data_IF_240774514438
#
_entry.id   IF_240774514438
#
_cell.length_a   1.000
_cell.length_b   1.000
_cell.length_c   1.000
_cell.angle_alpha   90.00
_cell.angle_beta   90.00
_cell.angle_gamma   90.00
#
_symmetry.space_group_name_H-M   'P 1'
#
loop_
_entity.id
_entity.type
_entity.pdbx_description
1 polymer ?
#
# COMPACT_ATOMS: atom_id res chain seq x y z
N UNK A 1 -19.87 5.07 3.53
CA UNK A 1 -18.96 4.69 3.83
C UNK A 1 -18.30 3.17 2.97
N UNK A 2 -19.48 2.75 2.13
CA UNK A 2 -19.26 1.54 1.64
C UNK A 2 -17.83 1.33 0.63
N UNK A 3 -17.50 2.53 -0.11
CA UNK A 3 -16.79 3.27 -1.07
C UNK A 3 -15.27 2.84 -0.34
N UNK A 4 -15.30 3.44 1.00
CA UNK A 4 -13.66 3.68 1.29
C UNK A 4 -13.63 2.12 2.03
N UNK A 5 -14.80 1.27 2.44
CA UNK A 5 -14.18 0.26 2.89
C UNK A 5 -13.58 -1.13 1.59
N UNK A 6 -14.01 -0.95 0.86
CA UNK A 6 -13.82 -1.41 -1.04
C UNK A 6 -11.96 -0.74 -1.24
N UNK A 7 -11.61 0.41 -1.22
CA UNK A 7 -10.55 1.29 -1.45
C UNK A 7 -9.76 0.67 -0.44
N UNK A 8 -10.13 0.32 0.93
CA UNK A 8 -8.54 0.34 1.53
C UNK A 8 -8.81 -1.76 1.77
N UNK A 9 -9.58 -2.13 1.34
CA UNK A 9 -9.15 -3.99 1.31
C UNK A 9 -7.89 -3.95 0.58
N UNK A 10 -7.22 -5.01 0.63
CA UNK A 10 -5.56 -5.07 0.04
C UNK A 10 -6.05 -6.16 -1.34
N UNK A 11 -7.30 -6.48 -1.31
CA UNK A 11 -7.29 -7.71 -2.51
C UNK A 11 -7.76 -6.63 -3.46
N UNK A 12 -8.69 -5.81 -3.15
CA UNK A 12 -9.05 -5.12 -4.08
C UNK A 12 -8.41 -4.11 -4.44
N UNK A 13 -7.42 -3.41 -3.46
CA UNK A 13 -6.32 -2.51 -3.82
C UNK A 13 -5.25 -2.63 -5.04
N UNK A 14 -5.17 -4.07 -4.71
CA UNK A 14 -3.70 -5.29 -5.49
C UNK A 14 -4.55 -5.74 -6.92
N UNK A 15 -5.60 -5.93 -6.88
CA UNK A 15 -6.47 -6.17 -8.40
C UNK A 15 -6.32 -4.70 -8.95
N UNK A 16 -6.93 -3.62 -8.50
CA UNK A 16 -6.76 -2.14 -8.98
C UNK A 16 -5.60 -1.98 -9.50
N UNK A 17 -4.09 -1.82 -9.09
CA UNK A 17 -3.09 -2.07 -9.43
C UNK A 17 -2.58 -2.53 -11.08
N UNK A 18 -2.92 -4.03 -10.51
CA UNK A 18 -2.45 -4.95 -12.01
C UNK A 18 -3.55 -4.59 -12.65
N UNK A 19 -4.66 -4.50 -12.72
CA UNK A 19 -5.71 -3.93 -13.82
C UNK A 19 -4.84 -2.81 -14.32
N UNK A 20 -4.67 -1.76 -13.57
CA UNK A 20 -4.11 -0.86 -14.42
C UNK A 20 -2.26 -0.73 -15.11
N UNK A 21 -1.86 -1.91 -14.89
CA UNK A 21 -0.55 -2.75 -15.01
C UNK A 21 -1.27 -2.80 -16.50
N UNK A 22 -1.66 -3.64 -16.55
CA UNK A 22 -2.19 -4.91 -17.45
C UNK A 22 -2.44 -3.55 -18.70
N UNK A 23 -3.32 -2.84 -18.22
CA UNK A 23 -4.12 -1.77 -19.71
C UNK A 23 -2.90 -1.08 -20.12
N UNK A 24 -1.89 -0.40 -19.02
CA UNK A 24 -1.11 0.11 -19.11
C UNK A 24 0.00 -0.60 -20.60
N UNK A 25 0.34 -1.90 -20.54
CA UNK A 25 0.93 -2.83 -21.38
C UNK A 25 -0.16 -3.49 -22.19
N UNK A 26 -0.97 -3.10 -22.50
CA UNK A 26 -2.15 -3.47 -23.87
C UNK A 26 -1.72 -2.30 -24.75
N UNK A 27 -1.54 -0.91 -24.10
CA UNK A 27 -1.62 0.70 -24.44
C UNK A 27 0.18 0.68 -24.63
N UNK A 28 0.81 0.25 -24.73
CA UNK A 28 2.46 0.19 -24.87
C UNK A 28 3.11 1.32 -24.45
N UNK A 29 2.40 1.99 -23.27
CA UNK A 29 2.90 2.75 -21.90
C UNK A 29 3.59 2.11 -21.15
N UNK A 30 3.86 0.78 -21.05
CA UNK A 30 4.57 -0.11 -20.16
C UNK A 30 5.51 -0.81 -21.06
N UNK A 31 6.45 -0.77 -21.79
CA UNK A 31 7.16 -1.79 -22.62
C UNK A 31 7.81 -2.96 -21.46
N UNK A 32 7.95 -2.95 -20.10
CA UNK A 32 8.71 -3.84 -19.30
C UNK A 32 8.17 -4.14 -18.15
N UNK A 33 8.24 -5.31 -17.77
CA UNK A 33 7.69 -5.94 -16.71
C UNK A 33 8.56 -4.86 -15.28
N UNK A 34 7.52 -4.04 -14.23
CA UNK A 34 7.98 -3.37 -13.30
C UNK A 34 7.46 -4.10 -12.07
N UNK A 35 6.64 -5.19 -12.25
CA UNK A 35 5.81 -6.16 -11.21
C UNK A 35 5.65 -7.32 -11.51
N UNK A 36 5.84 -8.23 -11.00
CA UNK A 36 5.50 -9.64 -11.21
C UNK A 36 4.19 -9.85 -11.52
N UNK A 37 4.10 -10.67 -12.69
CA UNK A 37 2.88 -11.14 -13.33
C UNK A 37 1.72 -12.02 -12.42
N UNK A 38 0.36 -11.39 -12.54
CA UNK A 38 -0.74 -11.37 -11.96
C UNK A 38 -1.80 -12.35 -13.06
N UNK A 39 -1.71 -13.53 -12.76
CA UNK A 39 -2.49 -13.98 -14.00
C UNK A 39 -4.35 -14.11 -13.68
N UNK A 40 -4.56 -13.70 -12.33
CA UNK A 40 -6.01 -13.53 -11.73
C UNK A 40 -5.83 -13.62 -10.35
N UNK A 41 -7.08 -13.88 -10.07
CA UNK A 41 -7.30 -14.19 -8.78
C UNK A 41 -8.22 -15.63 -8.94
N UNK A 42 -8.75 -16.67 -7.94
CA UNK A 42 -9.31 -17.74 -7.12
C UNK A 42 -10.10 -17.50 -6.29
N UNK A 43 -11.48 -17.74 -5.98
CA UNK A 43 -12.54 -17.84 -5.18
C UNK A 43 -12.16 -19.54 -4.42
N UNK A 44 -11.42 -19.67 -3.10
CA UNK A 44 -11.18 -20.77 -2.77
C UNK A 44 -12.39 -21.11 -2.45
N UNK A 45 -13.14 -22.78 -2.16
CA UNK A 45 -13.82 -23.39 -1.61
C UNK A 45 -13.61 -23.43 0.46
N UNK A 46 -14.64 -24.27 1.15
CA UNK A 46 -14.68 -23.62 2.19
C UNK A 46 -13.40 -24.92 3.05
N UNK A 47 -13.70 -25.93 2.02
CA UNK A 47 -12.73 -27.35 1.42
C UNK A 47 -11.05 -26.51 2.34
N UNK A 48 -10.58 -25.61 0.90
CA UNK A 48 -9.34 -24.97 0.87
C UNK A 48 -8.88 -24.23 2.36
N UNK A 49 -10.19 -23.50 2.70
CA UNK A 49 -9.68 -22.84 3.64
C UNK A 49 -9.67 -23.75 5.24
N UNK A 50 -10.46 -24.59 5.31
CA UNK A 50 -10.07 -25.35 6.25
C UNK A 50 -8.36 -25.84 6.44
N UNK A 51 -7.99 -26.04 4.79
CA UNK A 51 -6.51 -26.86 4.73
C UNK A 51 -5.80 -25.88 5.04
N UNK A 52 -5.84 -24.64 4.62
CA UNK A 52 -5.08 -23.22 5.19
C UNK A 52 -5.24 -23.23 6.48
N UNK A 53 -6.43 -23.32 7.46
CA UNK A 53 -6.58 -23.14 8.39
C UNK A 53 -5.77 -24.20 9.51
N UNK A 54 -5.82 -25.44 8.68
CA UNK A 54 -5.24 -26.61 9.75
C UNK A 54 -3.26 -26.42 9.41
N UNK A 55 -2.98 -25.20 8.11
CA UNK A 55 -1.46 -24.84 8.03
C UNK A 55 -1.37 -23.48 8.97
N UNK A 56 -2.29 -23.01 9.52
CA UNK A 56 -1.95 -22.26 10.40
C UNK A 56 -2.22 -20.75 9.75
N UNK A 57 -2.88 -20.53 8.93
CA UNK A 57 -3.53 -19.43 8.39
C UNK A 57 -5.16 -18.89 8.70
N UNK A 58 -4.95 -17.93 9.80
CA UNK A 58 -5.92 -17.14 10.71
C UNK A 58 -6.79 -16.25 9.43
N UNK A 59 -8.20 -16.60 9.35
CA UNK A 59 -8.88 -15.65 8.74
C UNK A 59 -10.34 -15.40 9.54
N UNK A 60 -10.20 -14.99 10.80
CA UNK A 60 -11.14 -14.66 11.58
C UNK A 60 -11.31 -13.52 11.75
N UNK A 61 -10.80 -12.28 11.00
CA UNK A 61 -10.99 -10.67 10.64
C UNK A 61 -12.25 -10.48 9.73
N UNK A 62 -12.96 -11.35 8.97
CA UNK A 62 -14.00 -11.08 7.76
C UNK A 62 -15.04 -11.39 8.94
N UNK A 63 -15.79 -11.76 9.66
CA UNK A 63 -17.15 -11.58 10.14
C UNK A 63 -17.56 -10.47 10.95
N UNK A 64 -17.86 -9.41 9.77
CA UNK A 64 -18.59 -8.49 9.88
C UNK A 64 -20.06 -9.12 10.18
N UNK A 65 -20.42 -9.10 11.55
CA UNK A 65 -21.38 -9.26 11.93
C UNK A 65 -22.78 -8.33 11.54
N UNK A 66 -22.93 -8.59 10.04
CA UNK A 66 -24.57 -7.64 10.18
C UNK A 66 -25.44 -8.27 10.83
N UNK A 67 -25.47 -7.34 11.79
CA UNK A 67 -26.83 -7.02 12.77
C UNK A 67 -27.18 -5.95 13.74
N UNK A 68 -27.42 -5.04 12.49
CA UNK A 68 -27.39 -3.53 12.82
C UNK A 68 -29.28 -3.58 12.90
N UNK A 69 -30.08 -4.11 13.48
CA UNK A 69 -31.33 -3.53 13.49
C UNK A 69 -31.63 -2.47 14.07
N UNK A 70 -31.86 -1.72 13.41
CA UNK A 70 -32.60 -0.34 14.12
C UNK A 70 -33.47 -0.09 14.74
N UNK A 71 -33.61 -0.56 15.68
CA UNK A 71 -35.01 0.03 16.56
C UNK A 71 -34.55 1.13 17.38
N UNK A 72 -35.18 2.32 17.61
CA UNK A 72 -35.20 3.22 17.48
C UNK A 72 -36.21 2.87 19.26
N UNK A 73 -35.73 3.20 20.59
CA UNK A 73 -36.33 3.06 21.63
C UNK A 73 -35.68 3.49 22.45
N UNK A 74 -36.11 4.52 23.55
CA UNK A 74 -35.41 5.50 24.34
C UNK A 74 -35.62 4.86 26.17
N UNK A 75 -34.53 5.37 26.67
CA UNK A 75 -35.10 5.42 28.38
C UNK A 75 -34.66 4.71 29.48
N UNK A 76 -34.12 5.01 30.18
CA UNK A 76 -34.02 4.69 31.47
C UNK A 76 -32.50 4.70 31.98
N UNK A 77 -31.93 5.80 32.96
CA UNK A 77 -30.62 5.17 34.32
C UNK A 77 -31.04 3.92 34.98
N UNK A 78 -29.88 3.84 35.67
CA UNK A 78 -29.73 3.14 37.06
C UNK A 78 -28.65 2.60 37.27
N UNK A 79 -27.66 2.60 38.53
CA UNK A 79 -26.59 2.41 39.11
C UNK A 79 -26.13 1.08 39.14
N UNK A 80 -25.10 0.89 38.85
CA UNK A 80 -23.29 0.32 40.35
C UNK A 80 -24.24 -1.24 40.35
N UNK A 81 -23.10 -2.31 39.64
CA UNK A 81 -22.00 -3.04 40.79
C UNK A 81 -20.92 -3.50 39.55
N UNK A 82 -19.66 -3.78 40.66
CA UNK A 82 -18.82 -4.45 40.24
C UNK A 82 -18.76 -5.60 41.47
N UNK A 83 -18.44 -6.62 40.71
CA UNK A 83 -18.00 -7.93 41.86
C UNK A 83 -19.15 -9.27 41.02
N UNK A 84 -18.29 -10.45 40.61
CA UNK A 84 -17.71 -11.28 40.69
C UNK A 84 -16.80 -12.16 40.08
N UNK A 85 -16.23 -12.86 39.91
CA UNK A 85 -15.26 -14.10 39.10
C UNK A 85 -15.33 -15.03 39.49
N UNK A 86 -15.88 -16.44 38.79
CA UNK A 86 -15.64 -17.47 38.47
C UNK A 86 -16.60 -18.38 38.16
N UNK A 87 -16.58 -18.55 37.05
CA UNK A 87 -17.18 -20.01 36.52
C UNK A 87 -17.31 -20.27 34.94
N UNK A 88 -15.74 -20.34 34.62
CA UNK A 88 -15.76 -20.47 33.16
C UNK A 88 -15.77 -22.54 33.07
N UNK A 89 -17.07 -22.42 32.47
CA UNK A 89 -17.00 -23.70 32.34
C UNK A 89 -17.12 -24.08 30.89
N UNK A 90 -16.25 -24.50 30.47
CA UNK A 90 -16.22 -25.08 29.06
C UNK A 90 -17.81 -25.62 28.66
N UNK A 91 -18.37 -24.44 27.74
CA UNK A 91 -19.76 -24.50 26.70
C UNK A 91 -19.08 -24.63 25.71
N UNK A 92 -19.46 -26.26 25.14
CA UNK A 92 -19.35 -26.65 23.52
C UNK A 92 -20.27 -25.78 22.76
N UNK A 93 -19.21 -24.95 22.01
CA UNK A 93 -20.18 -24.04 20.92
C UNK A 93 -20.91 -24.63 20.16
N UNK A 94 -21.77 -25.06 20.25
CA UNK A 94 -22.72 -25.52 19.20
C UNK A 94 -22.20 -24.51 17.39
N UNK A 95 -21.71 -25.27 16.60
CA UNK A 95 -21.83 -25.09 15.54
C UNK A 95 -22.66 -24.40 14.69
N UNK A 96 -22.89 -23.17 15.08
CA UNK A 96 -24.27 -22.19 14.46
C UNK A 96 -23.65 -21.97 12.90
N UNK A 97 -24.66 -22.05 12.20
CA UNK A 97 -24.31 -21.87 10.59
C UNK A 97 -24.38 -20.87 10.38
N UNK A 98 -22.83 -20.75 10.08
CA UNK A 98 -22.89 -19.18 9.69
C UNK A 98 -22.79 -18.66 8.09
N UNK A 99 -24.18 -18.33 8.09
CA UNK A 99 -24.97 -17.37 6.68
C UNK A 99 -24.27 -16.50 6.47
N UNK A 100 -23.24 -15.94 5.44
CA UNK A 100 -22.68 -14.94 5.52
C UNK A 100 -21.60 -14.66 5.28
N UNK A 101 -19.96 -15.70 5.72
CA UNK A 101 -18.59 -15.91 4.89
C UNK A 101 -18.58 -15.23 3.72
N UNK A 102 -17.63 -13.88 3.77
CA UNK A 102 -16.84 -14.08 2.29
C UNK A 102 -16.18 -15.06 2.07
N UNK A 103 -16.00 -15.72 0.51
CA UNK A 103 -14.92 -16.47 0.28
C UNK A 103 -13.63 -16.04 0.39
N UNK A 104 -12.98 -17.26 0.84
CA UNK A 104 -11.19 -16.90 0.65
C UNK A 104 -10.87 -16.23 -0.57
N UNK A 105 -10.01 -15.39 -0.89
CA UNK A 105 -9.64 -14.61 -2.48
C UNK A 105 -8.32 -14.99 -1.95
N UNK A 106 -7.88 -15.72 -3.47
CA UNK A 106 -6.41 -15.80 -3.40
C UNK A 106 -5.80 -15.27 -4.54
N UNK A 107 -4.81 -13.75 -4.87
CA UNK A 107 -4.17 -13.76 -5.97
C UNK A 107 -3.06 -14.91 -6.80
N UNK A 108 -3.32 -14.98 -7.90
CA UNK A 108 -2.35 -15.75 -8.71
C UNK A 108 -1.50 -15.20 -9.16
N UNK A 109 -0.18 -15.05 -9.10
CA UNK A 109 1.03 -14.91 -9.57
C UNK A 109 1.87 -15.98 -10.40
N UNK A 110 2.91 -15.32 -11.27
CA UNK A 110 3.79 -15.74 -11.61
C UNK A 110 4.84 -16.15 -11.07
N UNK A 111 5.44 -17.55 -10.78
CA UNK A 111 6.50 -18.05 -9.36
C UNK A 111 8.41 -17.43 -9.88
N UNK A 112 7.66 -16.55 -9.21
CA UNK A 112 8.93 -15.27 -9.23
C UNK A 112 10.36 -15.99 -8.88
N UNK A 113 11.63 -15.69 -8.89
CA UNK A 113 12.75 -15.70 -7.98
C UNK A 113 12.88 -15.58 -6.57
N UNK A 114 13.53 -16.34 -5.58
CA UNK A 114 13.12 -15.79 -4.20
C UNK A 114 14.47 -14.67 -4.13
N UNK A 115 15.47 -14.24 -4.86
CA UNK A 115 15.92 -13.20 -5.19
C UNK A 115 15.56 -11.60 -4.69
N UNK A 116 15.73 -10.95 -4.05
CA UNK A 116 15.29 -9.71 -4.54
C UNK A 116 15.18 -8.92 -5.33
N UNK A 117 16.68 -8.95 -5.58
CA UNK A 117 17.18 -8.12 -6.73
C UNK A 117 17.38 -6.49 -6.32
N UNK A 118 17.51 -6.25 -5.40
CA UNK A 118 17.69 -5.12 -4.74
C UNK A 118 19.28 -4.76 -4.24
N UNK A 119 19.93 -3.92 -5.33
CA UNK A 119 21.08 -4.09 -5.25
C UNK A 119 21.93 -2.91 -5.67
N UNK A 120 22.99 -2.43 -5.36
CA UNK A 120 23.55 -0.71 -5.74
C UNK A 120 23.39 -1.02 -7.61
N UNK A 121 23.79 -1.44 -8.26
CA UNK A 121 23.51 -1.52 -9.82
C UNK A 121 22.10 -1.55 -10.16
N UNK A 122 21.13 -1.83 -9.65
CA UNK A 122 19.67 -2.20 -9.77
C UNK A 122 18.97 -0.88 -9.52
N UNK A 123 19.28 -0.27 -9.06
CA UNK A 123 18.59 0.93 -7.68
C UNK A 123 18.20 2.04 -8.94
N UNK A 124 19.19 2.39 -10.23
CA UNK A 124 18.66 3.18 -10.88
C UNK A 124 17.39 2.72 -11.71
N UNK A 125 17.60 1.67 -12.15
CA UNK A 125 16.07 0.94 -12.96
C UNK A 125 14.87 0.48 -11.99
N UNK A 126 15.29 0.37 -10.33
CA UNK A 126 14.05 0.24 -9.59
C UNK A 126 13.36 1.60 -9.10
N UNK A 127 14.16 2.78 -9.16
CA UNK A 127 13.88 4.07 -9.28
C UNK A 127 13.00 4.59 -10.62
N UNK A 128 13.15 4.01 -11.69
CA UNK A 128 12.43 4.29 -12.75
C UNK A 128 11.30 3.27 -12.89
N UNK A 129 11.45 2.34 -12.42
CA UNK A 129 10.29 1.49 -12.43
C UNK A 129 9.20 2.17 -11.35
N UNK A 130 9.62 2.19 -10.29
CA UNK A 130 8.40 3.16 -9.15
C UNK A 130 8.07 4.44 -10.25
N UNK A 131 8.60 5.25 -10.54
CA UNK A 131 8.61 6.40 -11.04
C UNK A 131 7.37 6.27 -12.13
N UNK A 132 7.53 5.03 -12.70
CA UNK A 132 6.78 4.88 -14.08
C UNK A 132 5.21 3.99 -13.49
N UNK A 133 5.52 4.00 -12.29
CA UNK A 133 4.24 3.44 -11.56
C UNK A 133 3.24 4.57 -10.85
N UNK A 134 4.02 5.46 -10.56
CA UNK A 134 3.08 6.32 -10.08
C UNK A 134 3.17 7.36 -10.99
N UNK A 135 3.17 7.41 -12.72
CA UNK A 135 3.00 8.55 -13.54
C UNK A 135 1.58 7.53 -13.84
N UNK A 136 1.65 6.56 -13.87
CA UNK A 136 0.36 5.26 -14.47
C UNK A 136 -0.89 5.64 -13.15
N UNK A 137 -0.68 6.53 -12.13
CA UNK A 137 -1.59 6.88 -10.92
C UNK A 137 -1.39 5.68 -9.98
N UNK A 138 -0.63 4.76 -10.04
CA UNK A 138 -0.61 3.58 -9.23
C UNK A 138 0.66 3.97 -7.83
N UNK A 139 0.11 4.49 -6.71
CA UNK A 139 1.12 4.35 -5.30
C UNK A 139 1.26 3.01 -4.44
N UNK A 140 2.43 2.69 -4.82
CA UNK A 140 2.23 1.26 -3.80
C UNK A 140 2.45 0.95 -2.41
N UNK A 141 2.73 2.50 -1.75
CA UNK A 141 2.84 2.20 -0.74
C UNK A 141 3.53 1.26 0.29
N UNK A 142 4.33 0.56 0.06
CA UNK A 142 4.89 -0.70 0.42
C UNK A 142 6.67 -0.84 -0.07
N UNK A 143 7.06 -0.12 -0.29
CA UNK A 143 8.46 -0.24 -1.25
C UNK A 143 9.52 -0.46 -0.11
N UNK A 144 10.06 -1.37 -0.13
CA UNK A 144 10.72 -2.31 0.75
C UNK A 144 11.24 -3.67 0.24
N UNK A 145 12.66 -3.79 0.48
CA UNK A 145 13.84 -4.83 0.15
C UNK A 145 12.54 -6.61 -0.30
N UNK A 146 11.99 -7.01 0.69
CA UNK A 146 11.15 -8.07 1.00
C UNK A 146 9.90 -7.89 -0.07
N UNK A 147 9.70 -6.82 -0.65
CA UNK A 147 8.62 -6.74 -1.63
C UNK A 147 9.08 -6.78 -2.94
N UNK A 148 10.33 -7.03 -3.17
CA UNK A 148 11.11 -7.04 -4.83
C UNK A 148 11.79 -8.68 -4.63
N UNK A 149 11.39 -9.06 -5.96
CA UNK A 149 11.67 -10.30 -6.82
C UNK A 149 12.48 -10.24 -7.91
N UNK A 150 13.70 -10.43 -7.96
CA UNK A 150 14.50 -9.70 -9.51
C UNK A 150 14.00 -8.61 -9.85
N UNK A 151 14.17 -7.89 -8.73
CA UNK A 151 13.66 -6.41 -9.21
C UNK A 151 12.35 -5.75 -9.44
N UNK A 152 11.42 -6.75 -9.56
CA UNK A 152 10.15 -6.20 -10.13
C UNK A 152 9.40 -6.45 -8.69
N UNK A 153 8.25 -5.63 -7.85
CA UNK A 153 7.14 -5.59 -7.15
C UNK A 153 6.66 -6.53 -7.48
N UNK A 154 6.34 -6.92 -6.09
CA UNK A 154 5.23 -8.25 -6.01
C UNK A 154 4.31 -7.72 -5.19
N UNK A 155 3.94 -7.15 -4.11
CA UNK A 155 2.97 -6.72 -2.89
C UNK A 155 2.25 -5.13 -3.42
N UNK A 156 1.10 -5.31 -3.78
CA UNK A 156 0.15 -4.29 -3.99
C UNK A 156 -0.84 -4.20 -3.39
N UNK A 157 -0.94 -4.79 -2.41
CA UNK A 157 -1.87 -5.35 -1.15
C UNK A 157 -1.87 -3.68 -0.36
N UNK A 158 -1.14 -2.97 -0.52
CA UNK A 158 -1.17 -1.43 0.33
C UNK A 158 -1.02 -0.24 -0.86
N UNK A 159 -1.69 -0.57 -2.22
CA UNK A 159 -1.71 -0.21 -3.14
C UNK A 159 -2.68 0.97 -3.40
N UNK A 160 -2.18 2.66 -3.69
CA UNK A 160 -3.38 2.89 -4.05
C UNK A 160 -2.92 3.46 -5.60
N UNK A 161 -5.03 3.07 -6.05
CA UNK A 161 -4.33 3.61 -7.78
C UNK A 161 -5.56 4.57 -8.03
N UNK A 162 -5.36 5.64 -8.49
CA UNK A 162 -6.38 6.64 -9.25
C UNK A 162 -7.65 6.23 -9.98
N UNK A 163 -8.59 6.28 -9.91
CA UNK A 163 -9.28 7.87 -8.71
C UNK A 163 -9.50 6.41 -7.54
N UNK A 164 -9.50 7.19 -6.28
CA UNK A 164 -9.14 6.98 -4.97
C UNK A 164 -10.07 7.95 -4.20
N UNK A 165 -11.22 7.51 -3.69
CA UNK A 165 -12.22 8.39 -2.50
C UNK A 165 -11.44 9.14 -1.41
N UNK A 166 -10.00 8.74 -0.55
CA UNK A 166 -9.53 9.76 -0.23
C UNK A 166 -8.71 10.48 -1.11
N UNK A 167 -8.05 10.12 -2.00
CA UNK A 167 -7.12 11.06 -2.83
C UNK A 167 -7.56 12.10 -3.08
N UNK A 168 -9.13 12.14 -3.09
CA UNK A 168 -10.04 13.05 -3.84
C UNK A 168 -10.67 13.66 -2.90
N UNK A 169 -10.79 13.68 -1.53
CA UNK A 169 -11.26 14.06 -0.80
C UNK A 169 -10.29 14.74 0.24
N UNK A 170 -9.10 14.87 0.45
CA UNK A 170 -8.14 14.91 0.84
C UNK A 170 -6.91 15.56 -0.30
N UNK A 171 -6.50 17.05 -0.48
CA UNK A 171 -5.20 16.96 -1.23
C UNK A 171 -4.41 17.26 -0.76
N UNK A 172 -4.44 17.25 0.59
CA UNK A 172 -2.80 17.17 1.07
C UNK A 172 -2.37 15.55 1.37
N UNK A 173 -3.12 14.92 1.50
CA UNK A 173 -2.80 13.39 1.91
C UNK A 173 -2.73 13.05 0.19
N UNK A 174 -3.04 13.83 -0.78
CA UNK A 174 -3.14 13.33 -1.87
C UNK A 174 -1.62 13.35 -2.40
N UNK A 175 -1.06 14.86 -1.98
CA UNK A 175 0.29 15.32 -2.23
C UNK A 175 1.42 14.35 -1.80
N UNK A 176 0.99 14.24 -0.69
CA UNK A 176 2.45 12.96 0.41
C UNK A 176 1.82 11.99 -0.28
N UNK A 177 0.79 10.72 -0.81
CA UNK A 177 0.60 9.89 -1.14
C UNK A 177 1.44 9.97 -2.89
N UNK A 178 1.34 10.94 -3.24
CA UNK A 178 2.34 10.73 -4.57
C UNK A 178 3.71 10.89 -4.66
N UNK A 179 4.21 11.50 -3.53
CA UNK A 179 5.66 11.41 -3.21
C UNK A 179 5.90 10.54 -2.62
N UNK A 180 5.20 9.51 -1.40
CA UNK A 180 5.44 8.63 -0.79
C UNK A 180 6.49 7.24 -1.26
N UNK A 181 6.07 6.99 -2.13
CA UNK A 181 6.72 6.24 -2.95
C UNK A 181 8.16 6.04 -3.24
N UNK A 182 8.83 7.72 -3.61
CA UNK A 182 9.96 7.79 -3.46
C UNK A 182 10.49 8.19 -2.61
N UNK A 183 10.42 8.46 -1.34
CA UNK A 183 10.31 8.68 -0.05
C UNK A 183 10.90 7.27 0.36
N UNK A 184 10.15 6.43 0.20
CA UNK A 184 10.62 5.14 1.11
C UNK A 184 11.45 3.89 -0.44
N UNK A 185 12.12 4.68 -1.43
CA UNK A 185 12.53 4.38 -1.76
C UNK A 185 13.96 4.43 -1.21
N UNK A 186 14.38 5.95 -0.89
CA UNK A 186 15.20 6.42 -0.21
C UNK A 186 15.74 5.68 1.00
N UNK A 187 14.87 5.69 1.82
CA UNK A 187 14.68 5.03 2.69
C UNK A 187 15.05 3.30 2.67
N UNK A 188 14.63 2.70 1.71
CA UNK A 188 14.89 1.17 1.71
C UNK A 188 16.20 1.46 1.28
N UNK A 189 16.86 2.44 0.84
CA UNK A 189 18.56 2.26 0.37
C UNK A 189 18.86 2.64 1.56
N UNK A 190 18.91 3.08 2.28
CA UNK A 190 19.33 3.60 3.51
C UNK A 190 18.82 2.68 4.95
N UNK A 191 17.96 1.89 4.87
CA UNK A 191 17.72 0.55 5.76
C UNK A 191 18.65 -0.50 5.50
N UNK A 192 18.98 -0.61 3.88
CA UNK A 192 19.86 -1.62 3.12
C UNK A 192 21.24 -1.31 3.60
N UNK A 193 22.00 -0.29 3.83
CA UNK A 193 23.02 0.05 3.70
C UNK A 193 23.66 -0.05 2.36
N UNK A 194 22.78 0.33 1.15
CA UNK A 194 23.91 0.69 0.13
C UNK A 194 24.30 1.29 -0.37
N UNK A 195 25.61 1.22 -0.45
CA UNK A 195 26.38 2.04 -0.94
C UNK A 195 26.15 2.84 -2.54
N UNK A 196 25.42 4.28 -2.45
CA UNK A 196 25.29 4.44 -4.17
C UNK A 196 24.51 6.15 -3.87
N UNK A 197 24.86 6.65 -5.34
CA UNK A 197 24.37 8.22 -5.53
C UNK A 197 22.81 8.52 -6.29
N UNK A 198 22.00 6.75 -6.26
CA UNK A 198 21.15 7.20 -6.74
C UNK A 198 19.70 7.94 -5.52
N UNK A 199 19.45 9.07 -5.96
CA UNK A 199 17.94 9.01 -4.96
C UNK A 199 16.69 9.74 -5.40
N UNK A 200 15.69 9.31 -4.95
CA UNK A 200 14.67 9.75 -5.82
C UNK A 200 13.92 11.32 -4.84
N UNK A 201 14.23 11.55 -3.91
CA UNK A 201 14.04 12.71 -3.38
C UNK A 201 15.24 14.09 -3.72
N UNK A 202 15.09 15.46 -3.52
CA UNK A 202 16.39 15.94 -3.70
C UNK A 202 16.45 16.19 -2.24
N UNK A 203 18.31 16.45 -2.76
CA UNK A 203 19.16 16.32 -1.30
C UNK A 203 19.03 18.15 -0.88
N UNK A 204 17.75 18.21 0.04
CA UNK A 204 17.38 19.29 0.71
C UNK A 204 19.27 20.32 0.83
N UNK A 205 19.93 19.25 2.10
CA UNK A 205 21.17 20.27 2.33
C UNK A 205 21.98 20.43 0.95
N UNK A 206 21.63 20.25 0.05
CA UNK A 206 22.94 20.64 -0.77
C UNK A 206 22.21 21.35 -1.66
N UNK A 207 20.50 21.90 -1.46
CA UNK A 207 19.32 22.66 -2.44
C UNK A 207 19.41 24.16 -1.87
N UNK A 208 19.94 23.58 -0.79
CA UNK A 208 19.71 24.79 0.22
C UNK A 208 21.52 25.77 -0.11
N UNK A 209 22.14 24.83 -0.44
CA UNK A 209 23.91 25.37 -0.46
C UNK A 209 23.75 26.14 -1.90
N UNK A 210 22.80 25.64 -3.13
CA UNK A 210 22.53 26.34 -4.22
C UNK A 210 21.76 27.63 -4.36
N UNK A 211 20.81 27.59 -3.47
CA UNK A 211 19.63 28.87 -2.57
C UNK A 211 21.02 30.07 -2.48
N UNK A 212 21.79 29.59 -1.20
CA UNK A 212 22.54 30.64 -1.02
C UNK A 212 23.56 31.42 -1.75
N UNK A 213 23.69 30.92 -2.93
CA UNK A 213 24.97 31.31 -3.84
C UNK A 213 24.17 32.55 -4.59
N UNK A 214 22.99 32.93 -5.03
CA UNK A 214 22.37 33.45 -5.75
C UNK A 214 22.35 34.78 -5.46
N UNK A 215 22.55 35.18 -3.93
CA UNK A 215 22.79 36.62 -3.59
C UNK A 215 24.33 36.98 -3.81
N UNK A 216 24.89 37.02 -4.85
CA UNK A 216 26.03 38.20 -5.01
C UNK A 216 25.48 39.26 -5.97
N UNK A 217 24.87 40.52 -5.68
CA UNK A 217 24.36 41.52 -6.31
C UNK A 217 25.65 42.13 -7.22
N UNK A 218 26.02 42.35 -8.16
CA UNK A 218 26.79 43.49 -9.24
C UNK A 218 26.33 44.47 -8.78
N UNK A 219 27.36 44.98 -7.71
CA UNK A 219 27.36 46.28 -7.37
C UNK A 219 27.41 47.17 -8.72
N UNK A 220 26.96 47.59 -9.50
CA UNK A 220 26.95 48.77 -10.52
C UNK A 220 27.34 50.25 -9.82
N UNK A 221 28.54 50.40 -10.12
CA UNK A 221 28.75 51.59 -9.95
C UNK A 221 28.47 52.65 -11.05
N UNK A 222 27.31 53.65 -10.27
CA UNK A 222 26.96 54.98 -10.94
C UNK A 222 28.11 56.13 -9.95
N UNK A 223 29.16 56.42 -10.86
CA UNK A 223 29.88 57.58 -11.01
C UNK A 223 29.28 58.57 -11.79
N UNK A 224 29.06 59.76 -11.21
CA UNK A 224 28.73 61.01 -11.83
C UNK A 224 29.07 61.49 -12.83
N UNK A 225 28.46 62.59 -13.30
CA UNK A 225 28.34 63.53 -14.86
C UNK A 225 28.49 64.98 -13.62
N UNK A 226 29.67 65.38 -13.97
CA UNK A 226 29.37 66.88 -13.62
C UNK A 226 29.03 67.38 -14.96
#
# INVERSE_FOLDING_TARGET
>A
METIAFHNDPFFAECRAYGRIKEAQAKRMLKREVAVRCEGFLLLQDEDRKILEGKGVDFEEQDVAEGGDCNSGGGGIDDQKEKEQKDFVDRPQKPGKRQGRQPVRAIVKELASTESGVEAPSLRRILRNISKLNRLDIYNQNIRKDNFRNEKLVDFGSSWTEPHCILEADKDEAAETRVQDLVMFDEMVAMESLKTHVRATPNWLYCNKLRSRKFKASSGSLQGAV
#
